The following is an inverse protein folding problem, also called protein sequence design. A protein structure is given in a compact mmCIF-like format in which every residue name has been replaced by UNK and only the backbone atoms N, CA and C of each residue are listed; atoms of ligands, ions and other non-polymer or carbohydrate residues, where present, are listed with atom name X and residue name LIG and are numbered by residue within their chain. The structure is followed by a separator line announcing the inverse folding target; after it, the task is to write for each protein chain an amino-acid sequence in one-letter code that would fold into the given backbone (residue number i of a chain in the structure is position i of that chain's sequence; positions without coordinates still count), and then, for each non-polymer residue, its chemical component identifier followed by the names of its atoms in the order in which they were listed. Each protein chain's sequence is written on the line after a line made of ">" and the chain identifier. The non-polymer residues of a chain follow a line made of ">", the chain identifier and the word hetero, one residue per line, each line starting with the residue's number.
data_IF_093666809723
#
_entry.id   IF_093666809723
#
_cell.length_a   1.000
_cell.length_b   1.000
_cell.length_c   1.000
_cell.angle_alpha   90.00
_cell.angle_beta   90.00
_cell.angle_gamma   90.00
#
_symmetry.space_group_name_H-M   'P 1'
#
loop_
_entity.id
_entity.type
_entity.pdbx_description
1 polymer ?
#
# COMPACT_ATOMS: atom_id res chain seq x y z
N UNK A 1 -13.96 9.14 14.32
CA UNK A 1 -12.81 8.22 12.76
C UNK A 1 -13.52 6.79 13.13
N UNK A 2 -13.94 5.73 12.00
CA UNK A 2 -14.34 4.78 12.44
C UNK A 2 -12.38 4.05 12.73
N UNK A 3 -12.19 2.45 12.88
CA UNK A 3 -11.14 1.23 13.24
C UNK A 3 -10.52 1.38 11.59
N UNK A 4 -11.54 1.43 10.81
CA UNK A 4 -10.65 1.39 9.36
C UNK A 4 -9.92 2.46 8.65
N UNK A 5 -10.77 3.38 9.47
CA UNK A 5 -10.09 4.98 8.77
C UNK A 5 -9.20 5.16 9.26
N UNK A 6 -8.57 4.63 11.34
CA UNK A 6 -7.68 4.91 11.31
C UNK A 6 -6.71 4.09 10.88
N UNK A 7 -6.65 2.58 10.64
CA UNK A 7 -6.09 2.45 9.91
C UNK A 7 -5.75 2.48 8.48
N UNK A 8 -6.24 2.53 7.59
CA UNK A 8 -6.23 3.26 6.33
C UNK A 8 -5.36 4.66 6.46
N UNK A 9 -5.13 5.65 7.30
CA UNK A 9 -4.67 6.98 7.55
C UNK A 9 -3.14 6.78 7.88
N UNK A 10 -2.91 5.11 9.00
CA UNK A 10 -1.08 4.54 9.11
C UNK A 10 -1.02 4.00 7.88
N UNK A 11 -1.46 3.64 6.88
CA UNK A 11 -0.87 3.17 5.64
C UNK A 11 -0.48 4.32 4.64
N UNK A 12 -1.54 5.58 4.84
CA UNK A 12 -1.22 6.80 3.78
C UNK A 12 0.10 7.60 4.40
N UNK A 13 -0.12 7.04 5.96
CA UNK A 13 1.07 8.63 6.45
C UNK A 13 2.16 7.55 6.15
N UNK A 14 2.90 6.56 5.74
CA UNK A 14 3.55 6.06 5.16
C UNK A 14 4.33 6.41 3.92
N UNK A 15 3.42 6.77 2.76
CA UNK A 15 3.62 7.63 1.78
C UNK A 15 3.93 8.73 2.00
N UNK A 16 3.07 9.42 2.96
CA UNK A 16 3.76 11.22 3.53
C UNK A 16 5.58 11.09 4.06
N UNK A 17 5.35 10.31 4.88
CA UNK A 17 6.80 10.04 5.37
C UNK A 17 7.98 9.90 4.39
N UNK A 18 7.77 8.88 3.27
CA UNK A 18 8.48 9.12 2.48
C UNK A 18 8.29 9.76 1.60
N UNK A 19 7.54 10.92 1.57
CA UNK A 19 7.19 11.63 0.46
C UNK A 19 7.34 11.45 -1.23
N UNK A 20 5.95 10.35 -0.90
CA UNK A 20 5.33 9.63 -2.12
C UNK A 20 4.18 9.90 -2.32
N UNK A 21 3.65 10.66 -1.33
CA UNK A 21 2.22 10.93 -1.40
C UNK A 21 1.52 11.51 -2.70
N UNK A 22 0.91 10.60 -3.60
CA UNK A 22 0.53 11.22 -5.22
C UNK A 22 1.56 11.68 -6.16
N UNK A 23 2.88 11.39 -5.79
CA UNK A 23 4.08 11.21 -6.62
C UNK A 23 5.12 9.97 -6.97
N UNK A 24 4.76 8.83 -6.99
CA UNK A 24 5.25 7.31 -7.08
C UNK A 24 5.72 7.37 -8.37
N UNK A 25 4.92 8.16 -9.55
CA UNK A 25 5.51 7.99 -10.83
C UNK A 25 6.68 8.82 -11.34
N UNK A 26 7.09 9.84 -10.33
CA UNK A 26 7.86 10.47 -10.83
C UNK A 26 9.40 10.41 -10.05
N UNK A 27 9.30 9.17 -9.08
CA UNK A 27 10.64 8.91 -8.25
C UNK A 27 11.52 8.04 -9.30
N UNK A 28 12.55 8.31 -9.20
CA UNK A 28 13.33 7.23 -9.80
C UNK A 28 14.35 6.41 -8.70
N UNK A 29 14.40 6.75 -7.58
CA UNK A 29 15.59 6.37 -6.60
C UNK A 29 14.10 4.83 -5.72
N UNK A 30 14.89 3.56 -6.70
CA UNK A 30 14.29 2.12 -6.84
C UNK A 30 14.89 1.47 -5.51
N UNK A 31 15.38 2.26 -4.66
CA UNK A 31 15.90 1.84 -3.17
C UNK A 31 14.28 2.35 -2.07
N UNK A 32 13.99 3.58 -2.46
CA UNK A 32 13.21 4.14 -1.50
C UNK A 32 11.84 3.69 -2.24
N UNK A 33 11.36 2.93 -3.45
CA UNK A 33 10.21 2.34 -3.94
C UNK A 33 10.44 1.18 -3.03
N UNK A 34 11.36 0.75 -3.06
CA UNK A 34 11.93 -1.25 -2.45
C UNK A 34 10.68 -0.71 -1.25
N UNK A 35 11.68 0.48 -0.35
CA UNK A 35 11.37 0.22 1.08
C UNK A 35 9.70 0.60 1.10
N UNK A 36 9.37 1.59 0.23
CA UNK A 36 7.97 1.61 0.90
C UNK A 36 7.15 0.24 0.33
N UNK A 37 7.35 -0.01 -0.81
CA UNK A 37 6.73 -1.46 -0.99
C UNK A 37 6.57 -2.24 0.03
N UNK A 38 7.69 -2.35 0.56
CA UNK A 38 7.76 -3.41 1.86
C UNK A 38 7.41 -2.81 2.73
N UNK A 39 7.21 -1.26 3.45
CA UNK A 39 6.28 -1.00 4.37
C UNK A 39 4.77 -0.77 4.26
N UNK A 40 4.28 -0.88 3.37
CA UNK A 40 2.73 -0.85 2.58
C UNK A 40 2.42 -1.70 2.90
N UNK A 41 3.34 -3.31 2.23
CA UNK A 41 2.76 -4.59 2.12
C UNK A 41 2.56 -5.24 4.05
N UNK A 42 3.69 -4.82 4.45
CA UNK A 42 3.73 -5.56 5.65
C UNK A 42 2.54 -4.02 6.84
N UNK A 43 2.10 -3.32 6.43
CA UNK A 43 0.68 -2.83 7.09
C UNK A 43 -0.37 -3.33 6.55
N UNK A 44 -0.68 -3.60 5.48
CA UNK A 44 -1.75 -4.16 4.93
C UNK A 44 -2.18 -5.95 5.44
N UNK A 45 -0.84 -6.15 5.47
CA UNK A 45 -1.16 -7.56 6.27
C UNK A 45 -0.98 -7.79 7.55
N UNK A 46 -0.71 -6.54 8.58
CA UNK A 46 -0.97 -6.41 10.28
C UNK A 46 -2.24 -5.64 10.24
N UNK A 47 -2.81 -5.23 9.29
CA UNK A 47 -4.05 -4.36 9.84
C UNK A 47 -5.46 -5.16 10.30
N UNK A 48 -6.29 -4.59 11.11
CA UNK A 48 -7.00 -5.53 11.65
C UNK A 48 -8.75 -5.17 10.84
N UNK A 49 -9.41 -4.54 11.62
CA UNK A 49 -10.78 -4.18 10.48
C UNK A 49 -10.64 -3.35 9.43
N UNK A 50 -9.25 -3.03 8.98
CA UNK A 50 -9.63 -2.31 7.26
C UNK A 50 -8.94 -3.62 5.95
N UNK A 51 -8.54 -4.62 6.76
CA UNK A 51 -8.07 -5.97 5.87
C UNK A 51 -9.31 -6.55 5.33
N UNK A 52 -10.19 -6.30 6.14
CA UNK A 52 -11.96 -7.16 5.74
C UNK A 52 -12.14 -6.53 4.71
N UNK A 53 -12.18 -5.14 4.85
CA UNK A 53 -12.38 -4.10 3.93
C UNK A 53 -11.82 -3.75 2.27
N UNK A 54 -10.40 -4.29 2.63
CA UNK A 54 -9.48 -4.48 1.57
C UNK A 54 -10.07 -5.06 0.23
N UNK A 55 -9.92 -4.92 -0.76
CA UNK A 55 -9.96 -6.24 -2.35
C UNK A 55 -9.20 -6.84 -2.01
N UNK A 56 -9.93 -8.05 -1.64
CA UNK A 56 -8.41 -9.16 -0.66
C UNK A 56 -7.45 -9.76 -2.17
N UNK A 57 -8.19 -9.62 -3.62
CA UNK A 57 -7.63 -10.59 -4.63
C UNK A 57 -6.57 -9.94 -4.83
N UNK A 58 -6.57 -8.45 -4.61
CA UNK A 58 -6.00 -7.28 -5.45
C UNK A 58 -4.64 -6.91 -4.35
N UNK A 59 -5.15 -6.56 -3.16
CA UNK A 59 -4.47 -6.19 -2.25
C UNK A 59 -3.99 -7.02 -0.69
N UNK A 60 -4.99 -8.12 0.16
CA UNK A 60 -4.80 -8.55 0.53
C UNK A 60 -3.77 -9.96 0.18
N UNK A 61 -4.15 -10.62 -0.70
CA UNK A 61 -3.56 -11.71 -1.37
C UNK A 61 -2.00 -11.59 -1.30
N UNK A 62 -1.93 -10.94 -2.51
CA UNK A 62 -0.60 -10.33 -3.44
C UNK A 62 0.20 -9.95 -1.96
N UNK A 63 -0.33 -8.87 -1.14
CA UNK A 63 0.77 -8.92 0.20
C UNK A 63 1.07 -10.14 1.06
N UNK A 64 -0.08 -10.87 1.33
CA UNK A 64 0.33 -12.20 1.99
C UNK A 64 1.50 -12.84 1.63
N UNK A 65 1.10 -12.78 0.16
CA UNK A 65 1.78 -14.09 -0.44
C UNK A 65 3.23 -13.46 -0.89
N UNK A 66 3.67 -12.20 -0.74
CA UNK A 66 5.06 -11.91 -0.97
C UNK A 66 5.71 -12.08 0.34
N UNK A 67 4.72 -11.38 1.42
CA UNK A 67 5.27 -12.49 2.89
C UNK A 67 5.72 -13.36 3.30
N UNK A 68 5.35 -14.58 2.66
CA UNK A 68 5.42 -15.97 2.76
C UNK A 68 6.67 -16.54 1.83
N UNK A 69 6.84 -15.36 0.99
CA UNK A 69 8.04 -15.73 -0.09
C UNK A 69 7.56 -16.39 -1.52
N UNK A 70 6.24 -16.59 -1.47
CA UNK A 70 5.34 -17.17 -2.79
C UNK A 70 6.55 -16.85 -3.95
N UNK A 71 7.19 -18.02 -4.69
CA UNK A 71 7.98 -17.43 -5.87
C UNK A 71 7.26 -16.68 -7.15
N UNK A 72 5.98 -17.11 -7.00
CA UNK A 72 5.43 -16.05 -8.62
C UNK A 72 4.69 -14.67 -8.32
N UNK A 73 4.41 -14.59 -6.67
CA UNK A 73 4.14 -13.31 -6.02
C UNK A 73 5.68 -11.94 -6.08
N UNK A 74 6.58 -13.19 -5.46
CA UNK A 74 7.92 -12.37 -5.40
C UNK A 74 8.45 -11.62 -6.61
N UNK A 75 8.09 -13.20 -7.81
CA UNK A 75 8.89 -13.01 -9.20
C UNK A 75 7.84 -11.50 -9.50
N UNK A 76 6.63 -11.96 -9.33
CA UNK A 76 5.90 -10.68 -10.11
C UNK A 76 5.82 -9.01 -9.54
N UNK A 77 6.47 -8.84 -8.63
CA UNK A 77 6.92 -8.13 -7.82
C UNK A 77 8.27 -7.56 -7.66
N UNK A 78 9.15 -8.51 -9.16
CA UNK A 78 10.83 -8.12 -9.33
C UNK A 78 11.00 -7.03 -10.23
N UNK A 79 9.45 -7.03 -10.85
CA UNK A 79 8.93 -6.07 -11.87
C UNK A 79 9.01 -4.55 -11.28
N UNK A 80 9.70 -3.00 -11.51
CA UNK A 80 9.43 -2.11 -10.54
C UNK A 80 8.62 -1.00 -11.18
N UNK A 81 7.38 -1.78 -11.95
CA UNK A 81 6.04 -1.04 -12.40
C UNK A 81 5.15 -2.02 -12.02
N UNK A 82 5.67 -3.03 -11.43
CA UNK A 82 4.15 -3.96 -11.26
C UNK A 82 4.27 -3.13 -9.22
N UNK A 83 5.09 -2.82 -9.11
CA UNK A 83 4.89 -2.08 -7.52
C UNK A 83 4.50 -1.01 -7.34
N UNK A 84 5.16 -0.16 -8.53
CA UNK A 84 4.42 1.44 -8.56
C UNK A 84 2.54 1.06 -8.83
N UNK A 85 2.37 0.52 -10.12
CA UNK A 85 1.10 0.24 -9.86
C UNK A 85 0.12 -0.18 -8.60
N UNK A 86 1.03 -1.08 -8.05
CA UNK A 86 0.44 -1.86 -6.72
C UNK A 86 0.01 -0.68 -5.69
N UNK A 87 1.11 0.36 -5.40
CA UNK A 87 1.46 1.36 -4.50
C UNK A 87 0.47 1.92 -4.85
N UNK A 88 0.51 2.81 -6.49
CA UNK A 88 -0.66 3.51 -6.76
C UNK A 88 -2.64 3.02 -6.19
N UNK A 89 -2.37 2.06 -7.04
CA UNK A 89 -4.11 1.34 -6.46
C UNK A 89 -4.31 1.13 -5.16
N UNK A 90 -3.37 1.24 -4.03
CA UNK A 90 -4.17 1.00 -2.84
C UNK A 90 -4.14 2.51 -2.44
N UNK A 91 -3.05 3.33 -2.48
CA UNK A 91 -2.84 4.85 -2.36
C UNK A 91 -4.14 5.47 -2.46
N UNK A 92 -4.39 5.53 -4.19
CA UNK A 92 -5.61 5.84 -4.38
C UNK A 92 -6.94 4.88 -4.07
N UNK A 93 -6.98 3.93 -4.12
CA UNK A 93 -8.33 3.36 -3.13
C UNK A 93 -8.92 3.93 -1.54
N UNK A 94 -7.36 4.04 -0.66
CA UNK A 94 -7.66 4.64 0.58
C UNK A 94 -7.77 5.73 0.62
N UNK A 95 -7.39 6.80 0.21
CA UNK A 95 -7.73 7.90 -0.69
C UNK A 95 -9.39 8.32 -0.59
N UNK A 96 -9.59 7.89 -1.63
CA UNK A 96 -10.96 7.83 -1.80
C UNK A 96 -12.22 7.18 -0.76
N UNK A 97 -11.65 6.37 -0.23
CA UNK A 97 -12.49 5.50 0.81
C UNK A 97 -12.47 6.40 1.83
N UNK A 98 -11.50 6.73 2.38
CA UNK A 98 -10.81 7.22 3.99
C UNK A 98 -10.24 8.83 3.95
N UNK A 99 -9.44 9.19 2.56
CA UNK A 99 -8.91 10.70 2.73
C UNK A 99 -9.84 11.81 2.67
N UNK A 100 -11.33 11.82 1.94
CA UNK A 100 -12.46 12.75 2.48
C UNK A 100 -12.55 13.52 3.89
N UNK A 101 -12.33 12.61 5.01
CA UNK A 101 -12.65 13.05 6.49
C UNK A 101 -11.16 13.84 6.69
N UNK A 102 -10.15 14.86 5.63
CA UNK A 102 -9.40 15.57 6.10
C UNK A 102 -9.77 17.28 6.01
N UNK A 103 -11.01 17.43 5.83
CA UNK A 103 -11.75 18.85 5.09
C UNK A 103 -12.64 18.89 6.53
N UNK A 104 -12.46 19.59 7.87
CA UNK A 104 -13.54 20.38 8.55
C UNK A 104 -12.67 20.90 9.23
#
# INVERSE_FOLDING_TARGET
>A
MSPEAVEALKILNIYRMMQQDGTLYLDEDDARLDTLFDAVVHAICECGPLKTKLPYNEFVLPSRKVLEGDAGWVGHFKERDNRRFFLSDIHDYLTLLYGRNQGS
#
